data_IF_049572188433
#
_entry.id   IF_049572188433
#
_cell.length_a   1.000
_cell.length_b   1.000
_cell.length_c   1.000
_cell.angle_alpha   90.00
_cell.angle_beta   90.00
_cell.angle_gamma   90.00
#
_symmetry.space_group_name_H-M   'P 1'
#
loop_
_entity.id
_entity.type
_entity.pdbx_description
1 polymer ?
#
# COMPACT_ATOMS: atom_id res chain seq x y z
N UNK A 1 18.86 -22.60 -13.90
CA UNK A 1 18.03 -23.09 -12.77
C UNK A 1 16.27 -23.31 -13.01
N UNK A 2 15.93 -24.30 -12.69
CA UNK A 2 14.20 -24.48 -12.48
C UNK A 2 13.94 -24.01 -11.44
N UNK A 3 12.67 -23.38 -11.41
CA UNK A 3 12.28 -22.98 -9.92
C UNK A 3 11.53 -24.17 -9.08
N UNK A 4 11.25 -25.20 -9.67
CA UNK A 4 11.24 -26.71 -8.23
C UNK A 4 13.02 -26.77 -7.66
N UNK A 5 14.18 -26.60 -8.60
CA UNK A 5 15.20 -26.51 -7.76
C UNK A 5 15.80 -25.75 -6.79
N UNK A 6 14.80 -24.49 -6.87
CA UNK A 6 14.77 -23.48 -5.50
C UNK A 6 13.68 -23.47 -4.59
N UNK A 7 12.92 -24.05 -4.65
CA UNK A 7 11.54 -24.99 -3.81
C UNK A 7 11.70 -25.74 -3.76
N UNK A 8 12.70 -26.95 -3.33
CA UNK A 8 12.66 -28.02 -3.12
C UNK A 8 11.74 -27.97 -1.65
N UNK A 9 10.39 -29.23 -2.72
CA UNK A 9 9.72 -29.72 -1.84
C UNK A 9 8.14 -29.26 -1.68
N UNK A 10 8.42 -28.07 -2.32
CA UNK A 10 6.84 -27.12 -2.69
C UNK A 10 6.51 -28.51 -3.51
N UNK A 11 4.91 -28.09 -3.37
CA UNK A 11 4.03 -28.82 -4.68
C UNK A 11 3.93 -28.09 -5.78
N UNK A 12 3.31 -28.99 -6.63
CA UNK A 12 3.19 -28.64 -7.98
C UNK A 12 2.26 -27.29 -7.99
N UNK A 13 0.80 -27.15 -7.29
CA UNK A 13 0.44 -25.97 -7.23
C UNK A 13 0.79 -24.88 -6.80
N UNK A 14 1.39 -24.80 -5.83
CA UNK A 14 2.64 -24.08 -5.36
C UNK A 14 3.65 -23.83 -6.19
N UNK A 15 4.31 -24.45 -7.05
CA UNK A 15 5.07 -24.04 -8.14
C UNK A 15 4.79 -23.09 -9.59
N UNK A 16 3.23 -23.50 -9.60
CA UNK A 16 2.33 -22.72 -10.59
C UNK A 16 2.10 -21.70 -10.35
N UNK A 17 1.39 -21.39 -9.27
CA UNK A 17 0.99 -20.14 -8.22
C UNK A 17 2.31 -19.49 -8.61
N UNK A 18 3.54 -19.63 -8.24
CA UNK A 18 4.55 -19.06 -7.89
C UNK A 18 4.80 -18.27 -9.56
N UNK A 19 4.85 -19.52 -10.24
CA UNK A 19 5.14 -18.88 -12.09
C UNK A 19 4.30 -17.97 -12.27
N UNK A 20 3.28 -17.78 -12.08
CA UNK A 20 2.05 -16.82 -12.78
C UNK A 20 2.36 -15.66 -11.71
N UNK A 21 2.93 -15.26 -10.53
CA UNK A 21 2.76 -14.62 -9.91
C UNK A 21 4.86 -13.44 -10.17
N UNK A 22 5.36 -14.75 -10.16
CA UNK A 22 6.58 -14.00 -10.83
C UNK A 22 7.06 -14.17 -12.57
N UNK A 23 5.37 -13.87 -13.18
CA UNK A 23 5.36 -13.80 -14.70
C UNK A 23 6.18 -12.10 -14.81
N UNK A 24 7.35 -12.64 -15.64
CA UNK A 24 8.26 -11.05 -16.01
C UNK A 24 7.41 -9.75 -16.88
N UNK A 25 6.78 -10.85 -17.88
CA UNK A 25 5.79 -9.22 -18.16
C UNK A 25 4.96 -9.35 -17.66
N UNK A 26 4.27 -8.01 -16.91
CA UNK A 26 3.50 -7.45 -16.21
C UNK A 26 2.12 -7.93 -16.68
N UNK A 27 1.99 -7.94 -17.78
CA UNK A 27 0.28 -8.13 -18.44
C UNK A 27 0.03 -9.62 -18.47
N UNK A 28 0.85 -10.57 -18.21
CA UNK A 28 0.77 -11.46 -18.04
C UNK A 28 0.89 -12.51 -16.79
N UNK A 29 1.14 -11.69 -15.39
CA UNK A 29 1.30 -11.71 -14.12
C UNK A 29 -0.39 -11.97 -13.62
N UNK A 30 -0.48 -12.65 -12.69
CA UNK A 30 -1.70 -12.93 -12.35
C UNK A 30 -2.04 -12.06 -11.28
N UNK A 31 -3.43 -11.51 -11.43
CA UNK A 31 -4.15 -9.97 -10.75
C UNK A 31 -4.06 -10.80 -8.77
N UNK A 32 -4.39 -9.57 -8.24
CA UNK A 32 -4.38 -10.26 -7.45
C UNK A 32 -5.39 -10.67 -6.57
N UNK A 33 -6.87 -10.22 -7.14
CA UNK A 33 -8.61 -11.11 -7.53
C UNK A 33 -8.17 -12.72 -7.51
N UNK A 34 -7.47 -12.69 -8.96
CA UNK A 34 -7.51 -13.89 -9.35
C UNK A 34 -6.75 -14.80 -8.76
N UNK A 35 -5.46 -14.62 -7.79
CA UNK A 35 -4.86 -15.14 -7.20
C UNK A 35 -5.31 -15.37 -5.71
N UNK A 36 -6.37 -15.10 -5.60
CA UNK A 36 -6.98 -15.54 -4.34
C UNK A 36 -8.14 -16.54 -4.22
N UNK A 37 -8.47 -16.77 -5.96
CA UNK A 37 -9.11 -17.80 -6.13
C UNK A 37 -8.39 -19.39 -7.10
N UNK A 38 -7.21 -19.00 -6.55
CA UNK A 38 -6.26 -20.06 -7.22
C UNK A 38 -6.22 -21.24 -6.11
N UNK A 39 -6.27 -22.71 -6.57
CA UNK A 39 -6.48 -23.80 -6.18
C UNK A 39 -4.98 -24.30 -5.08
N UNK A 40 -4.38 -23.39 -5.53
CA UNK A 40 -3.28 -23.11 -3.91
C UNK A 40 -3.75 -22.55 -2.50
N UNK A 41 -4.68 -21.24 -2.73
CA UNK A 41 -4.94 -20.48 -1.65
C UNK A 41 -6.27 -20.81 -1.40
N UNK A 42 -7.58 -21.38 -1.80
CA UNK A 42 -8.89 -21.66 -2.20
C UNK A 42 -9.05 -21.73 -0.41
N UNK A 43 -8.31 -22.81 -0.36
CA UNK A 43 -8.70 -23.40 1.28
C UNK A 43 -8.61 -22.39 2.45
N UNK A 44 -8.03 -21.29 2.00
CA UNK A 44 -7.89 -20.11 2.71
C UNK A 44 -8.84 -18.70 2.21
N UNK A 45 -9.71 -18.82 0.93
CA UNK A 45 -10.66 -18.28 0.92
C UNK A 45 -12.18 -17.95 1.49
N UNK A 46 -11.74 -16.28 1.46
CA UNK A 46 -12.86 -15.75 2.51
C UNK A 46 -13.82 -14.45 2.03
N UNK A 47 -14.82 -14.98 1.27
CA UNK A 47 -15.28 -14.01 0.57
C UNK A 47 -16.06 -12.81 1.06
N UNK A 48 -16.63 -12.86 2.58
CA UNK A 48 -16.78 -11.44 3.26
C UNK A 48 -15.63 -10.79 3.76
N UNK A 49 -14.41 -11.38 4.00
CA UNK A 49 -13.57 -10.66 4.17
C UNK A 49 -12.74 -10.55 2.82
N UNK A 50 -12.56 -10.62 1.79
CA UNK A 50 -11.68 -10.23 0.54
C UNK A 50 -12.94 -9.14 -0.37
N UNK A 51 -12.63 -8.44 0.28
CA UNK A 51 -13.52 -7.13 -0.05
C UNK A 51 -12.75 -5.80 -1.07
N UNK A 52 -13.88 -5.22 -2.02
CA UNK A 52 -12.91 -4.71 -2.66
C UNK A 52 -13.07 -2.60 -2.26
N UNK A 53 -12.22 -1.61 -1.89
CA UNK A 53 -12.67 -0.12 -1.87
C UNK A 53 -13.65 -0.10 -2.95
N UNK A 54 -15.00 0.56 -2.16
CA UNK A 54 -15.79 1.15 -2.88
C UNK A 54 -15.78 2.68 -4.08
N UNK A 55 -14.82 3.61 -3.48
CA UNK A 55 -14.21 4.30 -4.38
C UNK A 55 -12.50 4.27 -4.68
N UNK A 56 -12.31 4.82 -5.93
CA UNK A 56 -10.98 4.62 -6.18
C UNK A 56 -9.84 5.85 -5.48
N UNK A 57 -8.50 5.65 -4.99
CA UNK A 57 -7.77 6.62 -4.52
C UNK A 57 -7.96 7.60 -5.38
N UNK A 58 -8.22 8.99 -4.70
CA UNK A 58 -7.74 10.20 -5.31
C UNK A 58 -6.24 10.55 -5.45
N UNK A 59 -5.70 10.44 -6.81
CA UNK A 59 -4.17 10.69 -6.65
C UNK A 59 -3.52 12.11 -6.61
N UNK A 60 -4.53 13.16 -6.72
CA UNK A 60 -4.54 14.67 -6.71
C UNK A 60 -4.28 15.42 -5.29
N UNK A 61 -4.35 14.17 -4.69
CA UNK A 61 -3.88 14.41 -3.23
C UNK A 61 -2.15 14.56 -3.21
N UNK A 62 -1.20 14.41 -4.03
CA UNK A 62 -0.33 14.65 -4.37
C UNK A 62 0.22 15.81 -5.27
N UNK A 63 -1.04 16.37 -5.60
CA UNK A 63 -0.97 17.74 -6.43
C UNK A 63 -0.62 19.18 -5.29
N UNK A 64 0.43 18.92 -5.15
CA UNK A 64 0.84 20.43 -4.15
C UNK A 64 2.71 20.45 -4.45
N UNK A 65 2.73 21.88 -4.15
CA UNK A 65 4.39 22.11 -3.69
C UNK A 65 5.11 21.33 -2.33
N UNK A 66 5.73 20.19 -2.78
CA UNK A 66 6.28 19.78 -1.13
C UNK A 66 7.00 20.08 -0.38
N UNK A 67 6.76 22.15 0.11
CA UNK A 67 7.61 22.44 0.85
C UNK A 67 7.08 21.66 1.90
N UNK A 68 8.20 21.96 3.08
CA UNK A 68 7.91 21.77 4.41
C UNK A 68 6.57 22.22 4.96
N UNK A 69 6.44 23.64 4.81
CA UNK A 69 5.06 24.87 5.32
C UNK A 69 3.66 23.78 4.92
N UNK A 70 3.71 23.22 3.23
CA UNK A 70 2.68 23.06 2.64
C UNK A 70 2.36 21.80 3.24
N UNK A 71 3.73 20.81 3.61
CA UNK A 71 3.45 19.26 3.98
C UNK A 71 2.73 19.38 5.71
N UNK A 72 3.47 20.27 6.11
CA UNK A 72 3.12 20.26 7.60
C UNK A 72 1.60 21.28 7.93
N UNK A 73 0.78 21.69 6.75
CA UNK A 73 -0.49 21.90 6.97
C UNK A 73 -1.17 21.57 6.76
N UNK A 74 -0.80 20.38 5.23
CA UNK A 74 -1.96 19.46 4.82
C UNK A 74 -1.99 18.34 6.11
N UNK A 75 -1.05 17.20 6.67
CA UNK A 75 -0.92 16.72 7.85
C UNK A 75 -1.76 17.16 9.13
N UNK A 76 -1.33 18.53 8.89
CA UNK A 76 -2.31 19.00 10.13
C UNK A 76 -3.80 19.15 10.10
N UNK A 77 -3.95 19.52 8.62
CA UNK A 77 -5.62 19.56 8.55
C UNK A 77 -6.03 17.79 8.66
N UNK A 78 -5.27 17.19 8.08
CA UNK A 78 -5.82 15.47 8.52
C UNK A 78 -5.78 15.35 9.90
N UNK A 79 -4.76 16.04 10.61
CA UNK A 79 -4.93 15.70 12.31
C UNK A 79 -6.11 15.94 12.66
N UNK A 80 -6.81 17.80 12.25
CA UNK A 80 -7.84 18.07 12.41
C UNK A 80 -9.16 17.56 12.19
N UNK A 81 -9.37 17.24 11.36
CA UNK A 81 -10.47 16.09 10.13
C UNK A 81 -10.80 14.73 11.47
N UNK A 82 -9.27 14.07 11.76
CA UNK A 82 -9.61 12.86 13.01
C UNK A 82 -9.56 13.34 14.13
N UNK A 83 -9.47 14.72 14.61
CA UNK A 83 -9.57 14.97 16.19
C UNK A 83 -10.28 16.67 16.52
N UNK A 84 -11.14 16.88 16.58
CA UNK A 84 -12.24 17.74 17.11
C UNK A 84 -12.02 18.51 17.60
N UNK A 85 -11.18 18.22 18.73
CA UNK A 85 -10.34 18.71 19.60
C UNK A 85 -9.71 19.88 19.52
N UNK A 86 -9.07 19.51 18.08
CA UNK A 86 -7.92 20.58 17.95
C UNK A 86 -8.40 21.49 16.85
N UNK A 87 -8.07 22.71 16.70
CA UNK A 87 -8.16 23.86 16.02
C UNK A 87 -7.39 24.26 15.02
N UNK A 88 -7.24 24.49 13.87
CA UNK A 88 -6.59 24.86 12.35
C UNK A 88 -5.92 25.76 12.88
N UNK A 89 -6.55 26.62 13.81
CA UNK A 89 -5.98 28.19 13.96
C UNK A 89 -5.19 28.22 15.25
N UNK A 90 -4.95 26.78 15.82
CA UNK A 90 -4.12 26.27 16.76
C UNK A 90 -2.51 26.05 16.48
N UNK A 91 -2.45 25.40 15.35
CA UNK A 91 -1.49 24.91 14.87
C UNK A 91 -0.51 25.39 15.55
N UNK A 92 0.65 24.67 16.16
CA UNK A 92 1.83 25.23 16.65
C UNK A 92 3.13 25.80 15.58
N UNK A 93 3.60 26.61 15.96
CA UNK A 93 4.08 27.81 15.54
C UNK A 93 5.43 26.76 15.34
N UNK A 94 6.50 26.45 14.10
CA UNK A 94 7.77 26.20 14.19
C UNK A 94 8.36 26.49 14.74
N UNK A 95 9.13 26.16 16.01
CA UNK A 95 10.27 27.34 16.10
C UNK A 95 11.44 27.55 14.99
N UNK A 96 11.69 28.62 14.79
CA UNK A 96 12.95 29.07 13.68
C UNK A 96 14.03 28.21 13.79
N UNK A 97 14.51 28.15 13.04
CA UNK A 97 15.57 26.53 12.71
C UNK A 97 16.34 27.17 14.11
N UNK A 98 16.69 26.23 14.54
CA UNK A 98 17.85 25.63 15.71
C UNK A 98 18.61 24.95 14.83
N UNK A 99 19.99 25.24 13.90
CA UNK A 99 20.96 24.41 13.21
C UNK A 99 21.08 23.84 14.52
N UNK A 100 21.48 22.54 13.85
CA UNK A 100 21.78 21.49 14.81
C UNK A 100 23.39 21.48 13.67
N UNK A 101 24.38 21.50 14.89
CA UNK A 101 26.09 21.75 14.63
C UNK A 101 25.88 20.23 14.38
N UNK A 102 27.05 20.06 13.24
CA UNK A 102 27.39 18.90 12.64
C UNK A 102 28.32 17.84 14.09
#
# INVERSE_FOLDING_TARGET
>A
RKLSDRLAGASEMCLEFVRDLLAFDPTKRISASAALTHEYLVHLSNAEAETTAPETFAWDFDDFDPTRANLEERIFAECVALHPELDIAAKPQAAEGGQRPL
#
